data_IF_745189918076
#
_entry.id   IF_745189918076
#
_cell.length_a   1.000
_cell.length_b   1.000
_cell.length_c   1.000
_cell.angle_alpha   90.00
_cell.angle_beta   90.00
_cell.angle_gamma   90.00
#
_symmetry.space_group_name_H-M   'P 1'
#
loop_
_entity.id
_entity.type
_entity.pdbx_description
1 polymer ?
#
# COMPACT_ATOMS: atom_id res chain seq x y z
N UNK A 1 10.78 0.45 4.15
CA UNK A 1 9.32 1.79 3.98
C UNK A 1 10.23 3.06 4.11
N UNK A 2 9.80 4.35 3.97
CA UNK A 2 10.34 5.51 4.35
C UNK A 2 9.17 6.26 3.92
N UNK A 3 9.12 7.42 4.98
CA UNK A 3 8.54 8.83 5.14
C UNK A 3 8.98 9.91 4.61
N UNK A 4 8.38 10.60 3.81
CA UNK A 4 8.76 11.63 2.80
C UNK A 4 7.83 12.42 2.65
N UNK A 5 7.82 14.04 2.72
CA UNK A 5 6.28 14.77 2.52
C UNK A 5 5.34 14.36 2.64
N UNK A 6 4.76 13.72 3.84
CA UNK A 6 3.89 12.96 4.40
C UNK A 6 3.22 12.01 3.34
N UNK A 7 3.72 11.43 2.78
CA UNK A 7 3.88 10.19 2.13
C UNK A 7 4.65 8.99 2.76
N UNK A 8 3.78 7.76 2.20
CA UNK A 8 4.68 6.11 2.98
C UNK A 8 5.24 5.53 1.49
N UNK A 9 6.58 5.74 1.30
CA UNK A 9 7.38 5.08 0.18
C UNK A 9 7.82 3.78 0.21
N UNK A 10 6.91 2.50 -0.09
CA UNK A 10 7.22 0.84 -0.13
C UNK A 10 8.15 0.88 -1.80
N UNK A 11 9.26 0.87 -1.40
CA UNK A 11 10.42 0.77 -2.40
C UNK A 11 10.90 -0.87 -2.74
N UNK A 12 10.71 -1.67 -1.18
CA UNK A 12 11.27 -2.86 -1.49
C UNK A 12 10.37 -4.04 -1.32
N UNK A 13 10.88 -5.33 -1.45
CA UNK A 13 9.40 -6.40 -1.14
C UNK A 13 8.93 -5.98 0.51
N UNK A 14 7.87 -6.48 0.52
CA UNK A 14 6.33 -6.14 1.30
C UNK A 14 6.01 -7.20 1.88
N UNK A 15 6.40 -8.14 3.37
CA UNK A 15 5.52 -9.63 3.45
C UNK A 15 4.67 -9.34 4.62
N UNK A 16 3.82 -10.48 4.60
CA UNK A 16 3.06 -10.42 5.86
C UNK A 16 3.24 -9.62 7.25
N UNK A 17 4.85 -10.28 7.10
CA UNK A 17 5.10 -9.80 8.78
C UNK A 17 5.61 -8.26 8.66
N UNK A 18 5.58 -7.27 7.35
CA UNK A 18 5.37 -5.61 8.06
C UNK A 18 3.80 -5.22 8.12
N UNK A 19 2.83 -5.99 8.35
CA UNK A 19 1.57 -5.35 8.57
C UNK A 19 1.56 -4.41 9.75
N UNK A 20 2.19 -5.21 10.36
CA UNK A 20 1.99 -3.96 12.11
C UNK A 20 2.48 -2.48 12.16
N UNK A 21 3.77 -2.85 11.09
CA UNK A 21 4.80 -1.07 10.92
C UNK A 21 4.03 -1.03 10.01
N UNK A 22 3.39 -1.37 8.89
CA UNK A 22 2.42 -0.63 7.74
C UNK A 22 1.45 0.31 8.12
N UNK A 23 0.51 -0.55 9.30
CA UNK A 23 -0.39 0.04 9.94
C UNK A 23 0.07 1.35 10.50
N UNK A 24 0.79 1.09 11.46
CA UNK A 24 1.56 1.84 12.42
C UNK A 24 2.22 3.29 11.67
N UNK A 25 2.93 3.39 10.65
CA UNK A 25 2.69 4.80 9.90
C UNK A 25 2.08 5.04 8.62
N UNK A 26 0.83 4.26 8.39
CA UNK A 26 -0.19 4.59 7.84
C UNK A 26 -0.76 5.62 8.32
N UNK A 27 -0.92 6.07 9.93
CA UNK A 27 -1.56 7.03 10.61
C UNK A 27 -1.03 8.37 10.65
N UNK A 28 0.42 8.59 10.37
CA UNK A 28 0.84 9.83 10.49
C UNK A 28 1.46 10.48 8.56
N UNK A 29 0.19 9.70 7.66
CA UNK A 29 0.31 10.04 6.44
C UNK A 29 -0.61 10.01 5.52
N UNK A 30 -1.41 11.03 4.52
CA UNK A 30 -1.59 11.19 3.60
C UNK A 30 -1.93 10.30 2.69
N UNK A 31 -0.99 10.24 2.37
CA UNK A 31 -0.90 8.80 0.87
C UNK A 31 0.72 7.74 1.47
N UNK A 32 -0.28 6.97 0.67
CA UNK A 32 1.03 5.45 0.42
C UNK A 32 1.23 5.06 -1.19
N UNK A 33 2.83 4.94 -1.19
CA UNK A 33 3.40 4.78 -2.52
C UNK A 33 4.07 3.79 -2.66
N UNK A 34 3.46 2.76 -3.48
CA UNK A 34 3.88 1.47 -3.63
C UNK A 34 4.40 1.38 -4.62
N UNK A 35 5.94 1.34 -4.89
CA UNK A 35 6.89 1.24 -5.85
C UNK A 35 7.70 0.14 -6.27
N UNK A 36 7.27 -1.30 -5.54
CA UNK A 36 7.55 -2.59 -5.42
C UNK A 36 6.60 -3.22 -6.55
N UNK A 37 7.15 -4.55 -6.34
CA UNK A 37 6.32 -5.30 -7.75
C UNK A 37 5.92 -6.80 -6.92
N UNK A 38 6.81 -6.76 -5.85
CA UNK A 38 6.68 -7.90 -4.57
C UNK A 38 5.91 -7.45 -3.31
N UNK A 39 4.67 -7.47 -3.41
CA UNK A 39 3.54 -7.34 -2.74
C UNK A 39 3.11 -8.71 -2.31
N UNK A 40 3.02 -8.56 -0.37
CA UNK A 40 2.14 -10.28 -0.08
C UNK A 40 0.96 -9.96 -0.46
N UNK A 41 -0.12 -10.74 -0.72
CA UNK A 41 -1.73 -11.07 -0.69
C UNK A 41 -2.07 -10.32 0.36
N UNK A 42 -1.62 -10.57 1.14
CA UNK A 42 -2.03 -9.79 2.90
C UNK A 42 -1.92 -8.18 3.05
N UNK A 43 -0.47 -7.74 2.24
CA UNK A 43 -0.60 -6.81 2.75
C UNK A 43 -1.48 -5.40 1.36
N UNK A 44 -1.82 -5.98 0.14
CA UNK A 44 -3.01 -6.02 -0.45
C UNK A 44 -4.67 -5.70 0.32
N UNK A 45 -4.46 -6.56 0.96
CA UNK A 45 -5.82 -6.53 1.49
C UNK A 45 -5.90 -5.80 2.50
N UNK A 46 -4.83 -5.65 3.30
CA UNK A 46 -4.51 -4.24 4.06
C UNK A 46 -5.22 -2.77 3.40
N UNK A 47 -3.92 -2.67 2.21
CA UNK A 47 -3.84 -1.32 1.22
C UNK A 47 -5.39 -1.02 0.94
N UNK A 48 -6.26 -2.44 0.66
CA UNK A 48 -7.67 -2.02 0.19
C UNK A 48 -8.53 -0.88 1.49
N UNK A 49 -8.28 -2.00 2.82
CA UNK A 49 -8.81 -1.66 4.06
C UNK A 49 -8.57 -0.07 4.03
N UNK A 50 -7.32 0.03 4.03
CA UNK A 50 -7.26 1.95 4.20
C UNK A 50 -6.71 2.74 3.28
N UNK A 51 -7.46 2.07 1.84
CA UNK A 51 -7.76 3.11 1.05
C UNK A 51 -9.46 3.96 1.21
N UNK A 52 -9.98 3.08 1.96
CA UNK A 52 -11.03 3.82 2.39
C UNK A 52 -10.95 5.28 3.13
N UNK A 53 -9.43 5.09 3.73
CA UNK A 53 -9.32 6.57 4.60
C UNK A 53 -8.06 7.24 3.86
N UNK A 54 -7.45 6.87 3.45
CA UNK A 54 -5.86 6.98 2.95
C UNK A 54 -5.67 7.03 1.14
N UNK A 55 -5.21 7.63 0.50
CA UNK A 55 -4.78 7.81 -0.86
C UNK A 55 -3.86 6.52 -1.00
N UNK A 56 -3.96 5.46 -1.91
CA UNK A 56 -3.28 4.75 -1.98
C UNK A 56 -2.55 4.93 -3.51
N UNK A 57 -1.38 4.92 -3.85
CA UNK A 57 -0.90 4.43 -5.39
C UNK A 57 -0.21 3.41 -5.50
N UNK A 58 -0.35 3.19 -6.73
CA UNK A 58 1.05 1.93 -6.90
C UNK A 58 1.48 2.34 -8.46
N UNK A 59 2.24 2.31 -8.34
CA UNK A 59 3.65 2.64 -9.60
C UNK A 59 3.59 1.36 -10.57
N UNK A 60 3.72 0.38 -10.22
CA UNK A 60 3.40 -1.26 -10.81
C UNK A 60 2.30 -1.75 -11.45
N UNK A 61 2.42 -1.95 -12.45
CA UNK A 61 0.91 -1.63 -13.60
C UNK A 61 -0.16 -3.01 -13.20
N UNK A 62 0.91 -3.98 -13.12
CA UNK A 62 0.21 -5.39 -13.05
C UNK A 62 -0.22 -5.40 -11.91
N UNK A 63 0.48 -4.79 -10.35
CA UNK A 63 -0.47 -4.71 -9.01
C UNK A 63 -1.15 -3.58 -9.29
N UNK A 64 -1.18 -2.28 -10.04
CA UNK A 64 -2.12 -1.24 -10.04
C UNK A 64 -3.36 -1.62 -10.37
N UNK A 65 -3.33 -2.61 -11.90
CA UNK A 65 -4.70 -3.20 -12.31
C UNK A 65 -5.52 -4.41 -11.52
N UNK A 66 -4.24 -4.55 -10.73
CA UNK A 66 -5.32 -6.22 -10.21
C UNK A 66 -5.76 -5.39 -8.92
N UNK A 67 -5.11 -3.97 -8.16
CA UNK A 67 -5.90 -3.10 -7.07
C UNK A 67 -7.04 -2.14 -7.15
N UNK A 68 -6.71 -2.20 -8.06
CA UNK A 68 -8.28 -1.47 -8.71
C UNK A 68 -9.23 -2.05 -9.34
N UNK A 69 -8.88 -3.18 -9.63
CA UNK A 69 -9.94 -4.07 -9.72
C UNK A 69 -10.57 -5.00 -8.57
N UNK A 70 -9.55 -5.09 -7.51
CA UNK A 70 -10.15 -5.20 -6.23
C UNK A 70 -10.64 -4.09 -5.50
N UNK A 71 -10.60 -3.19 -5.45
CA UNK A 71 -11.55 -1.62 -5.08
C UNK A 71 -12.87 -1.73 -6.10
N UNK A 72 -13.34 -2.13 -7.14
CA UNK A 72 -14.14 -2.21 -8.22
C UNK A 72 -15.65 -3.00 -7.53
N UNK A 73 -14.78 -4.19 -6.82
CA UNK A 73 -15.71 -5.36 -6.21
C UNK A 73 -16.12 -5.63 -4.63
N UNK A 74 -15.59 -4.50 -3.82
CA UNK A 74 -15.58 -3.76 -2.33
C UNK A 74 -16.80 -3.03 -2.42
#
# INVERSE_FOLDING_TARGET
MNIENNKLYITDKIDYEDCDELINLSNDVEEIVIETNDVHPAIFQLLLSLSKTINIVIEDEFNKRFFENLKLND
#
